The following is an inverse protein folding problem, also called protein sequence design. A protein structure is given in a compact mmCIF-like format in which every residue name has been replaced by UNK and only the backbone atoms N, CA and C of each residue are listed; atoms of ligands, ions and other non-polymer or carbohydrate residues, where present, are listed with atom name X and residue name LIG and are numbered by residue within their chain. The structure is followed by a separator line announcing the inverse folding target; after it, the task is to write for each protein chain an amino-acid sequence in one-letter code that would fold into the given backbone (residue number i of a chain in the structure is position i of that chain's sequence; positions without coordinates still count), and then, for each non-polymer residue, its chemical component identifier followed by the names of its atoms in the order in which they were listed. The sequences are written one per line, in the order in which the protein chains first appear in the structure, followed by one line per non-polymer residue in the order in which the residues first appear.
data_IF_766461060513
#
_entry.id   IF_766461060513
#
_cell.length_a   1.000
_cell.length_b   1.000
_cell.length_c   1.000
_cell.angle_alpha   90.00
_cell.angle_beta   90.00
_cell.angle_gamma   90.00
#
_symmetry.space_group_name_H-M   'P 1'
#
loop_
_entity.id
_entity.type
_entity.pdbx_description
1 polymer ?
#
# COMPACT_ATOMS: atom_id res chain seq x y z
N UNK A 1 12.17 -91.67 -26.10
CA UNK A 1 11.00 -91.07 -26.04
C UNK A 1 10.37 -90.31 -24.79
N UNK A 2 10.93 -90.80 -23.49
CA UNK A 2 9.94 -90.28 -22.37
C UNK A 2 10.79 -88.94 -21.90
N UNK A 3 12.21 -88.45 -22.20
CA UNK A 3 13.19 -87.14 -22.13
C UNK A 3 12.41 -85.91 -22.86
N UNK A 4 12.09 -86.40 -24.45
CA UNK A 4 11.23 -85.49 -24.96
C UNK A 4 10.07 -84.60 -24.52
N UNK A 5 9.10 -85.81 -24.58
CA UNK A 5 7.40 -85.78 -23.79
C UNK A 5 7.81 -84.60 -22.96
N UNK A 6 8.53 -84.86 -21.82
CA UNK A 6 8.40 -84.64 -20.55
C UNK A 6 9.25 -82.74 -21.30
N UNK A 7 10.17 -82.99 -21.85
CA UNK A 7 10.66 -81.68 -22.14
C UNK A 7 9.67 -80.50 -22.93
N UNK A 8 8.34 -81.31 -23.91
CA UNK A 8 7.27 -80.61 -24.57
C UNK A 8 6.32 -80.30 -23.64
N UNK A 9 6.47 -81.16 -22.60
CA UNK A 9 5.23 -80.74 -21.09
C UNK A 9 5.86 -79.57 -20.35
N UNK A 10 7.19 -79.42 -20.11
CA UNK A 10 7.03 -78.11 -19.75
C UNK A 10 7.19 -76.68 -20.44
N UNK A 11 7.43 -77.06 -21.50
CA UNK A 11 7.74 -75.53 -22.73
C UNK A 11 6.22 -75.21 -22.94
N UNK A 12 5.00 -76.23 -22.84
CA UNK A 12 3.73 -76.43 -22.75
C UNK A 12 3.20 -75.28 -21.32
N UNK A 13 3.80 -76.09 -20.59
CA UNK A 13 3.56 -74.93 -19.54
C UNK A 13 4.05 -74.03 -18.57
N UNK A 14 5.38 -73.78 -19.22
CA UNK A 14 6.19 -72.31 -19.22
C UNK A 14 5.18 -71.24 -20.28
N UNK A 15 5.14 -71.74 -21.12
CA UNK A 15 4.12 -70.70 -22.24
C UNK A 15 2.65 -70.46 -21.92
N UNK A 16 1.70 -71.33 -21.18
CA UNK A 16 0.38 -70.85 -20.66
C UNK A 16 0.80 -70.22 -19.00
N UNK A 17 2.37 -69.78 -18.66
CA UNK A 17 2.11 -69.25 -17.65
C UNK A 17 3.12 -67.82 -17.69
N UNK A 18 2.00 -66.94 -18.58
CA UNK A 18 2.66 -65.46 -18.72
C UNK A 18 1.64 -65.06 -17.89
N UNK A 19 2.53 -64.21 -16.81
CA UNK A 19 1.68 -63.43 -16.12
C UNK A 19 1.03 -62.42 -17.24
N UNK A 20 -0.35 -62.01 -16.80
CA UNK A 20 -1.39 -61.23 -17.19
C UNK A 20 -0.68 -59.52 -16.39
N UNK A 21 0.29 -58.84 -17.61
CA UNK A 21 0.99 -57.76 -16.94
C UNK A 21 -0.67 -56.66 -17.11
N UNK A 22 -1.19 -56.49 -15.66
CA UNK A 22 -2.20 -55.67 -15.52
C UNK A 22 -1.71 -54.54 -16.32
N UNK A 23 -1.82 -54.40 -17.85
CA UNK A 23 -1.95 -52.48 -18.39
C UNK A 23 -2.54 -51.53 -17.16
N UNK A 24 -2.17 -50.72 -17.25
CA UNK A 24 -2.78 -49.73 -16.20
C UNK A 24 -3.40 -48.61 -17.33
N UNK A 25 -5.03 -48.88 -17.46
CA UNK A 25 -5.98 -48.27 -18.64
C UNK A 25 -5.69 -46.65 -17.61
N UNK A 26 -5.81 -45.58 -18.60
CA UNK A 26 -5.26 -44.43 -18.28
C UNK A 26 -6.98 -44.05 -19.18
N UNK A 27 -7.49 -44.08 -18.10
CA UNK A 27 -9.01 -43.16 -18.91
C UNK A 27 -8.85 -42.01 -18.51
N UNK A 28 -8.68 -41.46 -20.08
CA UNK A 28 -9.33 -39.86 -20.01
C UNK A 28 -10.37 -39.85 -19.95
N UNK A 29 -11.11 -38.95 -19.33
CA UNK A 29 -12.45 -38.67 -19.19
C UNK A 29 -12.06 -37.04 -20.05
N UNK A 30 -12.50 -36.99 -20.73
CA UNK A 30 -12.70 -35.45 -21.98
C UNK A 30 -13.26 -34.41 -21.41
N UNK A 31 -14.12 -34.62 -20.58
CA UNK A 31 -15.18 -33.63 -19.41
C UNK A 31 -14.47 -33.04 -18.36
N UNK A 32 -13.92 -33.70 -18.12
CA UNK A 32 -13.76 -33.85 -16.30
C UNK A 32 -11.69 -33.08 -17.08
N UNK A 33 -11.31 -33.48 -18.07
CA UNK A 33 -10.29 -32.79 -18.70
C UNK A 33 -10.28 -31.54 -19.13
N UNK A 34 -11.68 -31.22 -19.38
CA UNK A 34 -12.19 -29.90 -19.86
C UNK A 34 -12.15 -28.81 -18.80
N UNK A 35 -12.95 -29.74 -18.05
CA UNK A 35 -13.26 -28.53 -17.05
C UNK A 35 -11.90 -28.53 -15.35
N UNK A 36 -11.10 -29.47 -15.32
CA UNK A 36 -10.15 -28.89 -14.91
C UNK A 36 -9.18 -28.22 -15.84
N UNK A 37 -9.17 -28.10 -16.86
CA UNK A 37 -8.21 -27.00 -17.83
C UNK A 37 -9.42 -25.72 -17.49
N UNK A 38 -10.07 -25.58 -17.25
CA UNK A 38 -11.03 -24.19 -17.06
C UNK A 38 -10.46 -24.01 -16.22
N UNK A 39 -10.67 -25.11 -15.43
CA UNK A 39 -10.58 -24.49 -13.79
C UNK A 39 -9.11 -24.03 -13.45
N UNK A 40 -7.88 -24.61 -13.99
CA UNK A 40 -6.98 -24.21 -13.91
C UNK A 40 -6.01 -23.20 -14.68
N UNK A 41 -6.90 -22.44 -15.66
CA UNK A 41 -6.88 -21.67 -17.03
C UNK A 41 -7.69 -20.68 -16.02
N UNK A 42 -8.46 -19.86 -15.14
CA UNK A 42 -9.31 -19.25 -14.88
C UNK A 42 -8.07 -19.50 -13.07
N UNK A 43 -7.95 -20.34 -12.50
CA UNK A 43 -6.66 -19.88 -11.13
C UNK A 43 -5.32 -19.78 -11.85
N UNK A 44 -5.11 -19.70 -12.75
CA UNK A 44 -3.60 -19.21 -13.50
C UNK A 44 -3.84 -17.32 -13.89
N UNK A 45 -5.13 -16.64 -13.75
CA UNK A 45 -5.66 -15.63 -14.02
C UNK A 45 -5.74 -14.97 -12.91
N UNK A 46 -6.18 -15.55 -12.00
CA UNK A 46 -6.48 -15.15 -10.59
C UNK A 46 -5.09 -14.79 -9.83
N UNK A 47 -4.02 -15.93 -10.07
CA UNK A 47 -2.84 -15.87 -9.72
C UNK A 47 -1.88 -14.33 -10.32
N UNK A 48 -2.20 -14.65 -11.51
CA UNK A 48 -1.57 -13.50 -11.80
C UNK A 48 -2.26 -11.86 -11.05
N UNK A 49 -3.36 -11.72 -11.70
CA UNK A 49 -4.04 -10.92 -11.10
C UNK A 49 -3.76 -10.40 -9.33
N UNK A 50 -3.02 -11.28 -8.84
CA UNK A 50 -2.69 -11.54 -7.31
C UNK A 50 -1.56 -11.10 -7.00
N UNK A 51 -0.30 -11.63 -8.03
CA UNK A 51 0.86 -11.11 -8.40
C UNK A 51 1.21 -9.80 -8.53
N UNK A 52 0.39 -9.06 -9.77
CA UNK A 52 0.23 -7.80 -9.91
C UNK A 52 0.20 -7.11 -8.74
N UNK A 53 -1.00 -7.76 -7.73
CA UNK A 53 -1.87 -6.86 -6.60
C UNK A 53 -0.75 -6.89 -5.74
N UNK A 54 0.18 -7.71 -5.20
CA UNK A 54 0.96 -8.33 -4.37
C UNK A 54 2.48 -7.44 -4.73
N UNK A 55 2.70 -7.45 -5.86
CA UNK A 55 3.82 -6.03 -6.35
C UNK A 55 3.72 -4.47 -5.92
N UNK A 56 2.39 -4.03 -5.86
CA UNK A 56 1.51 -2.80 -5.87
C UNK A 56 1.56 -2.61 -4.54
N UNK A 57 1.69 -3.73 -3.80
CA UNK A 57 1.67 -3.75 -1.94
C UNK A 57 2.95 -3.75 -1.76
N UNK A 58 3.99 -4.23 -1.86
CA UNK A 58 5.79 -4.16 -1.54
C UNK A 58 5.98 -2.47 -2.10
N UNK A 59 5.86 -2.17 -3.54
CA UNK A 59 5.81 -0.17 -3.47
C UNK A 59 5.28 0.42 -2.22
N UNK A 60 4.11 0.21 -2.10
CA UNK A 60 3.21 0.94 -0.93
C UNK A 60 4.37 0.68 0.77
N UNK A 61 4.61 -0.60 0.82
CA UNK A 61 5.61 -0.81 2.28
C UNK A 61 7.04 0.31 1.74
N UNK A 62 7.53 0.27 1.00
CA UNK A 62 8.45 0.44 0.46
C UNK A 62 8.81 2.52 0.61
N UNK A 63 7.10 2.79 0.35
CA UNK A 63 7.07 4.29 0.48
C UNK A 63 6.88 4.35 2.07
N UNK A 64 6.22 3.15 3.04
CA UNK A 64 5.87 4.03 4.18
C UNK A 64 7.28 3.61 5.32
N UNK A 65 8.34 2.94 4.38
CA UNK A 65 9.96 2.60 5.46
C UNK A 65 10.61 4.10 4.60
N UNK A 66 10.26 4.54 3.71
CA UNK A 66 10.70 6.08 3.48
C UNK A 66 9.83 7.25 4.61
N UNK A 67 8.92 6.76 5.04
CA UNK A 67 8.42 7.60 6.44
C UNK A 67 9.36 7.29 7.79
N UNK A 68 9.86 6.05 7.40
CA UNK A 68 10.74 6.26 8.73
C UNK A 68 11.92 6.85 8.17
N UNK A 69 12.62 7.20 7.65
CA UNK A 69 14.08 8.25 7.08
C UNK A 69 13.48 9.34 6.90
N UNK A 70 12.26 9.66 7.00
CA UNK A 70 11.77 11.47 7.77
C UNK A 70 11.72 11.77 9.20
N UNK A 71 11.94 10.45 9.89
CA UNK A 71 12.13 10.64 11.11
C UNK A 71 13.75 11.73 11.77
N UNK A 72 14.28 10.88 11.15
CA UNK A 72 15.88 11.46 11.07
C UNK A 72 16.22 12.63 10.52
N UNK A 73 15.55 13.31 9.24
CA UNK A 73 14.79 14.02 8.70
C UNK A 73 14.68 15.52 9.54
N UNK A 74 12.99 14.70 10.23
CA UNK A 74 12.36 15.80 10.83
C UNK A 74 12.86 16.57 12.02
N UNK A 75 14.37 16.01 12.92
CA UNK A 75 15.01 16.02 13.74
C UNK A 75 15.87 17.26 13.23
N UNK A 76 16.76 16.98 12.04
CA UNK A 76 16.86 17.85 11.40
C UNK A 76 16.19 19.41 10.77
N UNK A 77 15.18 19.33 9.85
CA UNK A 77 14.56 20.52 10.46
C UNK A 77 14.47 21.17 11.54
N UNK A 78 14.19 20.64 12.62
CA UNK A 78 13.51 21.31 13.60
C UNK A 78 15.00 21.79 14.14
N UNK A 79 15.96 21.94 14.14
CA UNK A 79 17.55 22.34 14.23
C UNK A 79 17.80 23.28 13.96
N UNK A 80 17.21 23.58 12.51
CA UNK A 80 17.97 24.16 11.08
C UNK A 80 16.64 25.32 11.27
N UNK A 81 15.48 24.93 11.89
CA UNK A 81 14.24 25.69 12.11
C UNK A 81 14.96 26.75 13.73
N UNK A 82 15.52 25.92 14.77
CA UNK A 82 16.09 26.54 15.69
C UNK A 82 17.59 27.52 15.45
N UNK A 83 18.03 27.27 14.59
CA UNK A 83 19.74 27.81 14.51
C UNK A 83 19.83 29.07 13.65
N UNK A 84 18.21 29.46 13.54
CA UNK A 84 18.11 30.55 12.39
C UNK A 84 17.44 31.52 13.43
N UNK A 85 17.47 31.88 14.53
CA UNK A 85 16.90 32.48 15.62
C UNK A 85 17.84 33.87 16.04
N UNK A 86 19.04 33.94 16.20
CA UNK A 86 19.54 35.45 15.88
C UNK A 86 19.42 35.95 14.86
N UNK A 87 18.33 36.47 14.42
CA UNK A 87 18.68 38.07 13.84
C UNK A 87 17.32 38.58 13.21
N UNK A 88 16.16 37.77 12.81
CA UNK A 88 15.19 38.21 11.98
C UNK A 88 14.05 38.48 12.66
N UNK A 89 13.46 39.23 12.62
CA UNK A 89 12.65 39.85 13.45
C UNK A 89 11.10 38.98 13.20
N UNK A 90 9.82 39.41 12.58
CA UNK A 90 8.35 38.82 12.78
C UNK A 90 8.63 38.11 11.85
N UNK A 91 9.52 37.88 10.64
CA UNK A 91 9.48 37.10 9.51
C UNK A 91 10.19 35.61 10.32
N UNK A 92 10.69 35.63 11.17
CA UNK A 92 10.99 34.52 11.68
C UNK A 92 10.32 33.44 12.65
N UNK A 93 9.43 34.05 12.96
CA UNK A 93 8.43 33.82 13.94
C UNK A 93 7.24 32.69 12.81
N UNK A 94 7.01 33.40 12.06
CA UNK A 94 6.40 33.46 10.46
C UNK A 94 6.89 31.90 10.12
N UNK A 95 8.25 32.02 9.86
CA UNK A 95 9.39 30.47 9.60
C UNK A 95 9.20 29.46 10.63
N UNK A 96 8.90 29.97 12.03
CA UNK A 96 8.65 29.10 12.51
C UNK A 96 7.44 27.95 12.98
N UNK A 97 6.63 28.46 12.72
CA UNK A 97 5.21 28.63 12.85
C UNK A 97 4.68 27.43 11.32
N UNK A 98 5.56 27.66 9.91
CA UNK A 98 5.68 27.01 8.97
C UNK A 98 5.78 25.81 9.06
N UNK A 99 7.34 25.91 9.81
CA UNK A 99 9.10 24.35 10.28
C UNK A 99 7.60 23.36 11.41
N UNK A 100 6.82 24.70 12.49
CA UNK A 100 5.76 23.47 13.23
C UNK A 100 4.66 23.20 12.90
N UNK A 101 4.29 23.94 11.74
CA UNK A 101 3.07 22.91 11.32
C UNK A 101 2.96 21.74 10.32
N UNK A 102 4.40 21.63 9.92
CA UNK A 102 4.70 20.62 9.00
C UNK A 102 5.24 19.23 9.84
N UNK A 103 6.37 19.71 11.22
CA UNK A 103 6.37 18.73 12.40
C UNK A 103 5.33 18.31 12.80
N UNK A 104 3.76 19.10 12.95
CA UNK A 104 2.83 17.88 13.74
C UNK A 104 2.31 17.08 12.63
N UNK A 105 2.35 17.49 11.49
CA UNK A 105 1.57 16.36 9.91
C UNK A 105 2.89 15.04 10.36
N UNK A 106 3.93 15.41 10.51
CA UNK A 106 4.80 13.94 10.45
C UNK A 106 5.32 13.57 11.56
N UNK A 107 4.80 14.16 12.52
CA UNK A 107 4.51 13.37 13.35
C UNK A 107 3.08 12.27 14.05
N UNK A 108 2.24 12.93 13.22
CA UNK A 108 0.48 12.84 13.69
C UNK A 108 0.78 11.66 12.64
N UNK A 109 0.90 11.68 11.59
CA UNK A 109 0.50 10.54 10.49
C UNK A 109 1.08 9.24 10.60
N UNK A 110 1.95 9.22 11.37
CA UNK A 110 2.85 7.48 11.64
C UNK A 110 2.23 6.82 12.99
N UNK A 111 1.29 7.97 13.52
CA UNK A 111 0.17 7.44 14.97
C UNK A 111 -0.82 7.04 13.74
N UNK A 112 -1.33 7.58 12.79
CA UNK A 112 -2.79 7.36 12.12
C UNK A 112 -2.28 5.61 11.33
N UNK A 113 -1.56 5.91 10.84
CA UNK A 113 -0.46 4.28 10.01
C UNK A 113 -0.50 3.24 11.09
N UNK A 114 0.05 3.35 12.41
CA UNK A 114 -0.06 2.92 13.94
C UNK A 114 -1.85 2.14 13.73
N UNK A 115 -2.58 2.78 13.80
CA UNK A 115 -3.85 3.04 14.12
C UNK A 115 -4.65 1.91 13.14
N UNK A 116 -4.57 2.66 11.58
CA UNK A 116 -4.81 1.90 10.71
C UNK A 116 -4.20 0.38 10.69
N UNK A 117 -3.27 0.20 10.97
CA UNK A 117 -2.00 -0.93 11.06
C UNK A 117 -2.36 -2.02 11.61
N UNK A 118 -3.24 -1.65 13.24
CA UNK A 118 -4.36 -2.05 14.06
C UNK A 118 -5.34 -2.89 13.61
N UNK A 119 -6.05 -2.30 13.02
CA UNK A 119 -7.71 -2.34 12.99
C UNK A 119 -7.73 -3.06 11.93
N UNK A 120 -8.80 -3.86 12.35
CA UNK A 120 -9.58 -5.31 10.91
C UNK A 120 -10.24 -4.78 10.14
N UNK A 121 -9.56 -4.50 8.92
CA UNK A 121 -10.84 -3.62 7.46
C UNK A 121 -10.23 -4.66 6.37
N UNK A 122 -10.70 -4.75 5.96
CA UNK A 122 -10.68 -4.86 4.15
C UNK A 122 -10.25 -3.72 3.42
N UNK A 123 -8.95 -3.47 2.34
CA UNK A 123 -8.25 -2.43 1.93
C UNK A 123 -7.75 -1.40 2.69
N UNK A 124 -7.12 -1.73 3.76
CA UNK A 124 -6.10 -0.65 4.77
C UNK A 124 -5.33 -0.51 3.35
N UNK A 125 -4.36 -1.14 2.79
CA UNK A 125 -3.54 -0.82 1.79
C UNK A 125 -3.45 0.30 0.84
N UNK A 126 -5.24 1.05 0.79
CA UNK A 126 -5.30 2.11 0.01
C UNK A 126 -4.88 3.21 0.96
N UNK A 127 -5.76 3.28 2.79
CA UNK A 127 -5.77 4.25 3.47
C UNK A 127 -4.27 4.36 3.71
N UNK A 128 -3.44 3.24 3.86
CA UNK A 128 -2.24 3.78 4.21
C UNK A 128 -1.37 4.38 2.97
N UNK A 129 -1.76 3.99 1.81
CA UNK A 129 -1.00 5.01 0.33
C UNK A 129 -1.96 6.63 0.74
N UNK A 130 -2.66 6.92 0.76
CA UNK A 130 -3.00 8.16 0.85
C UNK A 130 -2.33 8.94 2.29
N UNK A 131 -2.53 8.24 3.51
CA UNK A 131 -1.93 8.43 4.34
C UNK A 131 -0.11 8.83 3.96
N UNK A 132 0.62 8.00 3.16
CA UNK A 132 1.61 8.19 2.58
C UNK A 132 1.62 9.19 1.86
N UNK A 133 0.82 9.28 0.85
CA UNK A 133 0.23 10.81 -0.02
C UNK A 133 0.88 12.28 1.14
N UNK A 134 -0.12 11.95 1.72
CA UNK A 134 0.18 13.13 2.51
C UNK A 134 1.63 13.86 3.12
N UNK A 135 2.29 12.36 3.32
CA UNK A 135 3.73 12.78 4.19
C UNK A 135 4.38 13.42 2.77
N UNK A 136 4.25 12.81 1.52
CA UNK A 136 5.44 13.10 0.35
C UNK A 136 4.89 14.81 -0.20
N UNK A 137 3.48 15.08 -0.14
CA UNK A 137 3.08 16.45 0.08
C UNK A 137 3.46 17.53 0.91
N UNK A 138 3.97 16.86 2.18
CA UNK A 138 4.34 18.01 3.43
C UNK A 138 5.81 17.98 2.85
N UNK A 139 6.31 16.58 2.55
CA UNK A 139 7.48 16.43 2.20
C UNK A 139 7.95 17.74 1.10
N UNK A 140 7.82 17.38 -0.55
CA UNK A 140 7.58 18.76 -1.22
C UNK A 140 7.60 20.14 -0.62
N UNK A 141 6.44 20.23 -0.11
CA UNK A 141 6.42 21.76 1.01
C UNK A 141 7.34 22.12 1.60
N UNK A 142 8.05 21.62 2.28
CA UNK A 142 8.72 21.92 3.35
C UNK A 142 9.97 21.95 1.97
N UNK A 143 10.11 20.70 1.23
CA UNK A 143 11.37 21.02 0.74
C UNK A 143 11.64 22.52 -0.26
N UNK A 144 10.10 23.01 -0.40
CA UNK A 144 10.06 24.35 -1.23
C UNK A 144 10.78 25.90 -0.59
N UNK A 145 9.76 25.09 0.71
CA UNK A 145 10.29 25.86 2.11
C UNK A 145 11.66 26.40 2.40
N UNK A 146 12.35 24.88 2.25
CA UNK A 146 13.99 25.55 2.50
C UNK A 146 14.52 26.43 1.68
N UNK A 147 14.31 25.49 0.18
CA UNK A 147 14.70 26.38 -0.77
C UNK A 147 14.63 27.83 -0.79
N UNK A 148 13.36 28.84 -0.27
CA UNK A 148 13.32 29.76 -0.38
C UNK A 148 13.45 30.75 0.61
N UNK A 149 14.11 30.02 1.97
CA UNK A 149 14.88 30.42 3.33
C UNK A 149 16.22 30.45 3.16
N UNK A 150 16.55 29.40 2.63
CA UNK A 150 17.94 29.16 2.40
C UNK A 150 18.88 29.47 1.19
N UNK A 151 18.39 29.59 0.20
CA UNK A 151 19.06 29.57 -1.62
C UNK A 151 19.95 28.38 -1.68
N UNK A 152 18.77 27.52 -1.12
CA UNK A 152 19.60 26.29 -1.52
C UNK A 152 21.08 25.59 -0.48
N UNK A 153 21.40 26.66 0.31
CA UNK A 153 22.64 26.27 0.82
C UNK A 153 22.48 25.09 1.38
N UNK A 154 20.92 24.80 2.67
CA UNK A 154 21.25 24.36 3.35
C UNK A 154 20.47 22.70 2.64
N UNK A 155 21.03 21.69 3.26
CA UNK A 155 20.13 20.15 2.42
C UNK A 155 18.82 20.41 2.89
N UNK A 156 18.05 19.66 2.19
CA UNK A 156 16.75 19.61 2.19
C UNK A 156 16.95 18.43 3.14
N UNK A 157 16.18 18.80 4.57
CA UNK A 157 16.67 17.30 5.42
C UNK A 157 15.44 16.08 5.46
N UNK A 158 14.83 16.44 4.72
CA UNK A 158 13.90 15.04 4.08
C UNK A 158 14.79 14.39 3.26
N UNK A 159 14.73 13.05 3.56
CA UNK A 159 15.73 12.06 2.52
C UNK A 159 14.72 11.20 1.59
N UNK A 160 14.29 11.29 0.73
CA UNK A 160 14.29 10.18 -0.36
C UNK A 160 13.44 10.11 -1.40
N UNK A 161 12.74 9.12 -2.35
CA UNK A 161 12.63 9.16 -3.67
C UNK A 161 11.08 10.22 -3.94
N UNK A 162 11.53 11.48 -3.84
CA UNK A 162 10.41 12.03 -4.30
C UNK A 162 10.55 13.72 -3.55
N UNK A 163 11.57 13.48 -2.87
CA UNK A 163 12.63 15.18 -2.69
C UNK A 163 12.93 15.94 -3.55
N UNK A 164 12.54 17.04 -4.07
CA UNK A 164 13.10 17.80 -4.95
C UNK A 164 14.90 17.84 -4.91
N UNK A 165 15.22 17.97 -5.92
CA UNK A 165 16.55 17.83 -6.26
C UNK A 165 17.26 19.41 -6.16
N UNK A 166 18.01 19.33 -5.77
CA UNK A 166 19.37 20.81 -5.19
C UNK A 166 18.87 21.27 -6.19
N UNK A 167 18.64 22.70 -6.86
CA UNK A 167 19.43 23.70 -7.50
C UNK A 167 19.73 24.91 -7.28
N UNK A 168 21.04 24.90 -7.10
CA UNK A 168 21.67 26.10 -6.45
C UNK A 168 22.08 26.77 -7.58
N UNK A 169 21.34 28.01 -8.35
CA UNK A 169 21.91 29.11 -9.03
C UNK A 169 22.67 30.45 -8.32
N UNK A 170 23.11 30.07 -7.12
CA UNK A 170 24.01 31.36 -6.70
C UNK A 170 23.63 32.29 -5.98
N UNK A 171 22.07 32.53 -6.13
CA UNK A 171 21.71 33.58 -5.96
C UNK A 171 20.30 33.76 -5.67
N UNK A 172 19.55 34.03 -4.50
CA UNK A 172 18.05 34.19 -4.67
C UNK A 172 17.61 34.75 -4.78
N UNK A 173 17.24 34.94 -6.30
CA UNK A 173 16.84 36.20 -6.98
C UNK A 173 14.92 36.57 -6.51
N UNK A 174 14.74 36.26 -5.79
CA UNK A 174 13.19 36.41 -4.75
C UNK A 174 13.62 37.73 -4.40
N UNK A 175 12.63 38.61 -4.25
CA UNK A 175 12.73 39.91 -3.43
C UNK A 175 11.77 39.63 -1.88
N UNK A 176 12.10 40.32 -1.44
CA UNK A 176 11.30 39.88 -0.25
C UNK A 176 10.02 39.87 -0.22
N UNK A 177 9.09 40.05 -1.11
CA UNK A 177 7.77 40.30 -1.41
C UNK A 177 7.31 38.76 -2.27
N UNK A 178 8.19 38.54 -3.23
CA UNK A 178 7.71 37.05 -3.53
C UNK A 178 7.95 36.34 -2.66
N UNK A 179 9.22 36.17 -1.78
CA UNK A 179 9.68 35.26 -1.10
C UNK A 179 8.58 34.96 -0.12
N UNK A 180 8.04 36.19 0.80
CA UNK A 180 6.73 36.22 1.63
C UNK A 180 5.36 35.14 1.06
N UNK A 181 5.26 35.82 -0.56
CA UNK A 181 3.94 35.19 -1.00
C UNK A 181 4.23 33.63 -1.22
N UNK A 182 5.18 33.23 -1.84
CA UNK A 182 5.29 31.88 -1.77
C UNK A 182 5.49 31.05 -0.16
N UNK A 183 6.03 31.61 0.81
CA UNK A 183 5.82 31.31 2.20
C UNK A 183 4.58 30.98 2.30
N UNK A 184 3.73 32.05 2.12
CA UNK A 184 2.16 32.13 2.51
C UNK A 184 1.64 30.99 2.07
N UNK A 185 1.93 30.49 0.01
CA UNK A 185 1.40 29.58 -0.91
C UNK A 185 1.90 28.26 0.20
N UNK A 186 3.10 28.13 0.33
CA UNK A 186 3.33 26.70 1.08
C UNK A 186 2.81 26.58 2.44
N UNK A 187 2.34 27.53 3.28
CA UNK A 187 1.92 27.72 4.84
C UNK A 187 0.78 27.15 4.25
N UNK A 188 -0.38 27.49 3.43
CA UNK A 188 -1.57 27.33 2.92
C UNK A 188 -1.67 25.90 3.08
N UNK A 189 -0.93 24.82 2.01
CA UNK A 189 -0.97 24.14 1.76
C UNK A 189 -0.54 23.14 2.56
N UNK A 190 0.33 23.69 4.03
CA UNK A 190 0.16 22.53 5.14
C UNK A 190 -0.18 22.71 6.19
N UNK A 191 -0.90 23.90 6.30
CA UNK A 191 -2.48 24.26 7.47
C UNK A 191 -3.39 23.20 6.81
N UNK A 192 -3.26 22.96 5.61
CA UNK A 192 -4.57 22.34 5.05
C UNK A 192 -4.23 20.67 5.23
N UNK A 193 -3.20 20.49 4.72
CA UNK A 193 -2.80 19.01 5.32
C UNK A 193 -3.29 18.21 6.87
N UNK A 194 -2.40 19.62 7.56
CA UNK A 194 -2.49 19.79 9.02
C UNK A 194 -3.79 19.67 9.15
N UNK A 195 -4.81 20.42 9.34
CA UNK A 195 -5.94 20.13 9.51
C UNK A 195 -6.88 19.25 9.21
N UNK A 196 -6.79 18.56 8.07
CA UNK A 196 -6.78 16.78 7.47
C UNK A 196 -6.28 15.85 8.30
N UNK A 197 -5.60 15.65 8.95
CA UNK A 197 -4.49 14.87 9.92
C UNK A 197 -5.02 14.68 10.87
N UNK A 198 -5.21 16.25 11.69
CA UNK A 198 -6.11 16.25 12.84
C UNK A 198 -7.06 15.84 13.09
N UNK A 199 -8.21 16.47 11.58
CA UNK A 199 -9.15 15.54 11.99
C UNK A 199 -9.64 14.06 12.07
N UNK A 200 -8.46 13.78 11.44
CA UNK A 200 -8.24 11.74 11.54
C UNK A 200 -8.21 11.56 12.41
N UNK A 201 -6.91 12.12 13.57
CA UNK A 201 -6.27 12.13 14.45
C UNK A 201 -7.92 12.12 15.27
N UNK A 202 -8.59 13.19 15.32
CA UNK A 202 -9.79 13.20 16.19
C UNK A 202 -10.30 12.13 15.87
N UNK A 203 -10.76 11.08 15.13
CA UNK A 203 -11.87 10.43 14.62
C UNK A 203 -11.34 9.06 14.99
N UNK A 204 -9.90 8.88 14.81
CA UNK A 204 -9.20 8.01 15.58
C UNK A 204 -9.70 7.66 16.78
N UNK A 205 -9.10 8.62 17.76
CA UNK A 205 -9.85 8.59 19.18
C UNK A 205 -10.70 8.40 19.62
N UNK A 206 -11.95 9.20 19.17
CA UNK A 206 -12.95 9.72 19.90
C UNK A 206 -14.33 9.00 18.69
N UNK A 207 -14.29 8.79 17.73
CA UNK A 207 -14.74 7.55 16.76
C UNK A 207 -14.71 6.39 16.07
N UNK A 208 -15.32 6.31 15.31
CA UNK A 208 -15.49 4.38 15.06
C UNK A 208 -14.25 4.17 14.02
N UNK A 209 -13.41 3.40 13.84
CA UNK A 209 -12.70 3.24 12.58
C UNK A 209 -13.13 3.02 11.54
N UNK A 210 -14.66 2.68 11.58
CA UNK A 210 -15.31 2.87 9.70
C UNK A 210 -15.13 4.38 9.90
N UNK A 211 -15.40 5.28 10.44
CA UNK A 211 -16.12 6.96 10.16
C UNK A 211 -14.26 7.47 10.02
N UNK A 212 -13.23 6.88 10.13
CA UNK A 212 -11.68 6.83 10.08
C UNK A 212 -11.75 6.72 8.47
N UNK A 213 -11.90 5.24 8.71
CA UNK A 213 -11.70 4.73 6.78
C UNK A 213 -12.17 5.68 6.06
N UNK A 214 -13.42 5.94 6.25
CA UNK A 214 -14.24 6.58 5.06
C UNK A 214 -13.48 8.54 5.17
N UNK A 215 -13.24 8.98 5.81
CA UNK A 215 -12.37 10.02 5.85
C UNK A 215 -10.80 9.90 5.07
N UNK A 216 -10.29 9.01 5.23
CA UNK A 216 -9.22 8.35 4.54
C UNK A 216 -8.96 8.18 3.35
N UNK A 217 -10.29 7.43 2.74
CA UNK A 217 -10.12 6.91 1.94
C UNK A 217 -11.65 6.79 1.50
N UNK A 218 -12.35 7.64 0.89
CA UNK A 218 -13.92 7.50 0.58
C UNK A 218 -14.16 6.63 -0.50
N UNK A 219 -13.39 6.75 -1.50
CA UNK A 219 -14.05 6.05 -2.20
C UNK A 219 -13.47 4.21 -2.23
N UNK A 220 -12.74 4.15 -1.80
CA UNK A 220 -12.27 2.55 -1.13
C UNK A 220 -13.14 1.94 -0.31
N UNK A 221 -13.70 2.48 0.78
CA UNK A 221 -14.52 2.62 1.91
C UNK A 221 -16.28 2.14 0.63
N UNK A 222 -16.47 3.01 0.22
CA UNK A 222 -17.79 3.45 -0.78
C UNK A 222 -17.72 1.85 -1.67
N UNK A 223 -16.84 1.17 -2.37
CA UNK A 223 -16.74 0.22 -3.11
C UNK A 223 -16.77 -1.34 -2.21
N UNK A 224 -16.25 -1.61 -0.68
CA UNK A 224 -16.27 -2.37 -0.01
C UNK A 224 -17.58 -2.32 0.65
N UNK A 225 -18.38 -1.32 0.84
CA UNK A 225 -19.72 -1.14 1.42
C UNK A 225 -21.09 -1.46 0.22
N UNK A 226 -20.27 -1.53 -0.94
CA UNK A 226 -21.41 -1.71 -2.21
C UNK A 226 -21.12 -3.55 -2.23
N UNK A 227 -20.04 -3.60 -2.63
CA UNK A 227 -20.09 -5.27 -2.61
C UNK A 227 -20.42 -6.06 -1.23
N UNK A 228 -20.12 -5.86 0.02
CA UNK A 228 -20.94 -6.33 1.34
C UNK A 228 -22.25 -6.38 1.18
N UNK A 229 -23.12 -5.14 0.44
CA UNK A 229 -24.36 -5.30 0.29
C UNK A 229 -24.92 -6.44 -0.59
N UNK A 230 -24.42 -6.28 -1.84
CA UNK A 230 -24.56 -7.12 -3.08
C UNK A 230 -24.34 -8.72 -2.24
N UNK A 231 -23.09 -8.98 -1.84
CA UNK A 231 -22.62 -10.71 -1.56
C UNK A 231 -23.76 -10.35 0.09
N UNK A 232 -24.09 -9.75 0.58
CA UNK A 232 -25.52 -9.82 1.58
C UNK A 232 -26.80 -10.32 0.99
N UNK A 233 -27.00 -9.82 0.41
CA UNK A 233 -28.34 -9.77 -1.01
C UNK A 233 -28.26 -11.31 -1.25
N UNK A 234 -27.34 -11.84 -2.04
CA UNK A 234 -27.08 -13.20 -2.60
C UNK A 234 -26.89 -14.27 -1.59
N UNK A 235 -26.45 -14.01 -0.15
CA UNK A 235 -27.01 -14.81 0.84
C UNK A 235 -28.21 -14.85 1.39
N UNK A 236 -29.14 -13.98 1.48
CA UNK A 236 -30.52 -13.28 1.69
C UNK A 236 -31.43 -14.31 0.57
N UNK A 237 -31.14 -13.96 -0.45
CA UNK A 237 -31.56 -14.97 -1.68
C UNK A 237 -31.34 -16.27 -1.43
N UNK A 238 -30.27 -17.07 -1.14
CA UNK A 238 -29.53 -18.25 -1.33
C UNK A 238 -30.87 -19.13 0.10
N UNK A 239 -30.97 -18.36 1.32
CA UNK A 239 -31.63 -18.79 2.07
C UNK A 239 -32.60 -18.64 2.12
N UNK A 240 -33.30 -17.81 1.47
CA UNK A 240 -34.66 -18.11 1.35
C UNK A 240 -35.22 -18.97 -0.18
N UNK A 241 -34.02 -19.31 -0.65
CA UNK A 241 -34.43 -20.85 -1.43
C UNK A 241 -34.43 -21.89 -0.70
N UNK A 242 -33.71 -21.98 0.07
CA UNK A 242 -33.14 -22.96 0.84
C UNK A 242 -34.39 -23.36 1.69
N UNK A 243 -35.07 -22.47 2.51
CA UNK A 243 -36.04 -21.72 3.10
C UNK A 243 -37.31 -22.94 2.54
N UNK A 244 -37.41 -22.27 1.03
CA UNK A 244 -38.81 -22.42 0.84
C UNK A 244 -38.86 -24.21 0.42
N UNK A 245 -37.37 -24.82 0.15
CA UNK A 245 -37.87 -25.92 0.04
C UNK A 245 -37.67 -27.30 1.08
N UNK A 246 -38.14 -27.03 1.90
CA UNK A 246 -38.58 -27.53 3.05
C UNK A 246 -40.12 -27.16 3.48
#
# INVERSE_FOLDING_TARGET
MVKLRFILATMFLISASSPMLAGWKVVIDKNCVKVVTSNTASQKLIENQHNQRLDSIASKKKKVELYSVSMATIKELYKLTMENVSGFGTESRYYKEIGSCAFDILKDVPELIKIVNQAKFTNKLYCLTELGGLVMETQQLVGNFVNIVNNAKVQNPLKGQGTAEKKNDGYNLLDRYERLTLANTIYTGLMEIRYKVKGMMLMAQYATVNDLFFAIDPEGWANIVTMKNQVGGLIRDWNGLVAANY
#
